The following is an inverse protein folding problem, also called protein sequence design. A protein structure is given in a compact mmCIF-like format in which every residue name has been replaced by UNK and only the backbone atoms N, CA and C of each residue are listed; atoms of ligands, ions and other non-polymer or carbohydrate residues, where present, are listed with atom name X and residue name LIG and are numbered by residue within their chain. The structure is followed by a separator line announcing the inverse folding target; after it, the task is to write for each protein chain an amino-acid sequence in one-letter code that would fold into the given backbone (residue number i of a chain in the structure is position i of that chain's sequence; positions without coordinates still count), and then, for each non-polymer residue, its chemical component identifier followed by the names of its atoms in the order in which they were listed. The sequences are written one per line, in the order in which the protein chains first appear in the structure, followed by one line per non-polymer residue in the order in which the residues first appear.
data_IF_810955931864
#
_entry.id   IF_810955931864
#
_cell.length_a   1.000
_cell.length_b   1.000
_cell.length_c   1.000
_cell.angle_alpha   90.00
_cell.angle_beta   90.00
_cell.angle_gamma   90.00
#
_symmetry.space_group_name_H-M   'P 1'
#
loop_
_entity.id
_entity.type
_entity.pdbx_description
1 polymer ?
#
# COMPACT_ATOMS: atom_id res chain seq x y z
N UNK A 1 -14.23 -3.56 -7.96
CA UNK A 1 -13.29 -4.93 -7.71
C UNK A 1 -13.68 -5.91 -8.88
N UNK A 2 -13.68 -6.38 -9.67
CA UNK A 2 -14.30 -7.43 -10.99
C UNK A 2 -13.08 -8.42 -10.89
N UNK A 3 -13.67 -9.78 -11.05
CA UNK A 3 -13.11 -10.91 -11.05
C UNK A 3 -12.14 -11.67 -9.60
N UNK A 4 -12.81 -11.52 -8.61
CA UNK A 4 -11.93 -12.11 -7.66
C UNK A 4 -12.11 -13.86 -7.94
N UNK A 5 -11.14 -14.86 -7.86
CA UNK A 5 -11.07 -16.12 -7.61
C UNK A 5 -11.24 -16.62 -6.88
N UNK A 6 -12.58 -17.97 -7.39
CA UNK A 6 -12.83 -18.57 -5.62
C UNK A 6 -12.71 -19.75 -5.79
N UNK A 7 -12.62 -20.35 -4.70
CA UNK A 7 -12.05 -22.35 -5.39
C UNK A 7 -13.53 -22.73 -4.02
N UNK A 8 -14.00 -24.02 -5.11
CA UNK A 8 -14.80 -25.00 -4.59
C UNK A 8 -14.44 -26.34 -4.16
N UNK A 9 -14.04 -26.71 -3.19
CA UNK A 9 -13.31 -27.50 -2.81
C UNK A 9 -14.22 -28.89 -1.25
N UNK A 10 -13.76 -30.11 -2.12
CA UNK A 10 -14.61 -30.85 -1.07
C UNK A 10 -14.31 -32.77 -1.53
N UNK A 11 -14.11 -33.36 -0.45
CA UNK A 11 -14.69 -34.74 -0.80
C UNK A 11 -14.20 -35.00 -2.20
N UNK A 12 -12.43 -34.65 -2.66
CA UNK A 12 -12.00 -34.97 -4.11
C UNK A 12 -12.46 -34.15 -5.13
N UNK A 13 -13.57 -33.84 -5.27
CA UNK A 13 -13.24 -32.81 -6.42
C UNK A 13 -13.15 -30.91 -5.85
N UNK A 14 -12.60 -30.65 -6.54
CA UNK A 14 -11.97 -29.03 -6.91
C UNK A 14 -12.49 -27.99 -8.11
N UNK A 15 -12.93 -27.49 -8.20
CA UNK A 15 -12.93 -26.31 -9.01
C UNK A 15 -12.60 -25.07 -8.31
N UNK A 16 -12.52 -23.89 -9.69
CA UNK A 16 -11.61 -22.51 -9.42
C UNK A 16 -12.68 -22.12 -10.65
N UNK A 17 -13.27 -20.71 -9.79
CA UNK A 17 -14.18 -19.59 -10.72
C UNK A 17 -13.78 -18.37 -10.44
N UNK A 18 -14.30 -17.40 -11.35
CA UNK A 18 -14.09 -16.03 -10.96
C UNK A 18 -15.39 -15.21 -10.83
N UNK A 19 -15.62 -14.11 -9.67
CA UNK A 19 -16.30 -13.53 -9.82
C UNK A 19 -16.65 -12.63 -11.00
N UNK A 20 -17.60 -12.12 -11.51
CA UNK A 20 -18.07 -11.03 -13.00
C UNK A 20 -18.19 -9.99 -12.27
N UNK A 21 -18.29 -8.88 -12.60
CA UNK A 21 -18.53 -7.19 -12.26
C UNK A 21 -19.49 -6.72 -11.19
N UNK A 22 -20.24 -7.70 -11.04
CA UNK A 22 -21.46 -7.69 -10.32
C UNK A 22 -21.39 -8.42 -8.88
N UNK A 23 -20.35 -9.19 -8.89
CA UNK A 23 -19.95 -10.48 -7.60
C UNK A 23 -20.39 -11.70 -7.74
N UNK A 24 -20.90 -12.09 -9.10
CA UNK A 24 -21.55 -12.99 -8.68
C UNK A 24 -20.60 -14.35 -9.88
N UNK A 25 -20.83 -15.36 -9.21
CA UNK A 25 -20.20 -16.97 -9.79
C UNK A 25 -20.83 -17.74 -9.53
N UNK A 26 -20.53 -18.83 -10.33
CA UNK A 26 -20.85 -20.11 -10.62
C UNK A 26 -19.96 -21.69 -10.62
N UNK A 27 -20.12 -22.58 -9.70
CA UNK A 27 -19.82 -23.70 -9.96
C UNK A 27 -20.49 -24.68 -10.79
N UNK A 28 -20.01 -25.26 -11.60
CA UNK A 28 -21.05 -25.84 -12.42
C UNK A 28 -20.99 -27.74 -12.17
N UNK A 29 -21.47 -28.43 -12.44
CA UNK A 29 -21.30 -30.21 -12.01
C UNK A 29 -20.29 -30.50 -11.09
N UNK A 30 -21.00 -29.86 -9.85
CA UNK A 30 -20.85 -29.90 -8.53
C UNK A 30 -21.45 -31.24 -8.16
N UNK A 31 -20.57 -32.44 -7.55
CA UNK A 31 -21.14 -33.49 -7.58
C UNK A 31 -22.07 -33.59 -5.89
N UNK A 32 -23.10 -34.15 -5.80
CA UNK A 32 -23.55 -34.24 -4.41
C UNK A 32 -22.74 -34.68 -3.66
N UNK A 33 -22.30 -33.94 -2.53
CA UNK A 33 -21.50 -34.35 -1.42
C UNK A 33 -21.82 -33.86 -0.13
N UNK A 34 -20.93 -33.96 0.82
CA UNK A 34 -21.47 -34.03 2.17
C UNK A 34 -21.04 -32.82 2.71
N UNK A 35 -19.67 -32.30 1.75
CA UNK A 35 -18.73 -31.70 2.73
C UNK A 35 -18.13 -30.54 1.43
N UNK A 36 -18.61 -29.44 1.68
CA UNK A 36 -17.33 -28.62 0.63
C UNK A 36 -16.99 -27.30 1.26
N UNK A 37 -15.80 -27.02 1.16
CA UNK A 37 -15.84 -25.50 1.30
C UNK A 37 -15.07 -24.52 0.17
N UNK A 38 -16.30 -23.16 0.59
CA UNK A 38 -15.57 -22.19 -0.71
C UNK A 38 -14.96 -21.29 0.28
N UNK A 39 -13.99 -20.55 -0.90
CA UNK A 39 -12.97 -19.82 -0.59
C UNK A 39 -12.53 -18.69 -1.74
N UNK A 40 -13.04 -17.71 -1.44
CA UNK A 40 -12.47 -16.52 -1.78
C UNK A 40 -10.86 -16.31 -1.85
N UNK A 41 -9.93 -15.93 -2.68
CA UNK A 41 -8.68 -16.03 -2.57
C UNK A 41 -7.75 -14.83 -3.33
N UNK A 42 -7.23 -13.88 -3.43
CA UNK A 42 -6.60 -12.73 -3.72
C UNK A 42 -5.26 -12.98 -2.84
N UNK A 43 -4.55 -12.72 -4.11
CA UNK A 43 -2.57 -12.37 -3.46
C UNK A 43 -1.92 -11.60 -4.34
N UNK A 44 -2.62 -11.11 -5.25
CA UNK A 44 -2.18 -9.70 -6.29
C UNK A 44 -1.90 -8.58 -5.91
N UNK A 45 -1.10 -7.70 -6.54
CA UNK A 45 -1.28 -5.97 -6.84
C UNK A 45 -1.41 -5.91 -5.11
N UNK A 46 -0.67 -5.97 -4.48
CA UNK A 46 -0.45 -5.71 -3.35
C UNK A 46 -0.23 -3.90 -3.15
N UNK A 47 0.01 -3.29 -3.64
CA UNK A 47 0.59 -1.79 -3.38
C UNK A 47 -1.34 -1.17 -4.64
N UNK A 48 -1.79 -1.69 -4.81
CA UNK A 48 -3.07 -1.55 -5.62
C UNK A 48 -4.15 -0.53 -4.13
N UNK A 49 -4.08 0.54 -4.54
CA UNK A 49 -5.05 1.42 -3.73
C UNK A 49 -3.72 1.73 -2.37
N UNK A 50 -2.77 0.82 -2.13
CA UNK A 50 -2.00 1.62 -1.06
C UNK A 50 -1.38 2.87 -1.05
N UNK A 51 -1.18 3.24 -0.07
CA UNK A 51 -0.47 5.00 0.05
C UNK A 51 0.49 5.11 1.12
N UNK A 52 1.37 6.29 1.45
CA UNK A 52 1.89 6.60 2.36
C UNK A 52 0.88 6.81 3.53
N UNK A 53 -0.64 7.48 2.92
CA UNK A 53 -1.54 8.02 3.76
C UNK A 53 -2.09 6.74 5.06
N UNK A 54 -1.89 5.79 3.60
CA UNK A 54 -2.56 4.43 5.00
C UNK A 54 -1.63 4.30 5.64
N UNK A 55 -0.77 4.55 6.02
CA UNK A 55 1.04 4.84 6.34
C UNK A 55 0.43 5.33 7.66
N UNK A 56 -0.18 6.86 7.51
CA UNK A 56 -0.71 7.94 8.17
C UNK A 56 -1.22 7.52 9.33
N UNK A 57 -2.86 6.88 8.47
CA UNK A 57 -3.84 6.34 9.31
C UNK A 57 -3.44 5.44 10.37
N UNK A 58 -2.68 4.29 10.10
CA UNK A 58 -1.83 3.29 10.76
C UNK A 58 -1.43 4.10 12.28
N UNK A 59 -0.54 4.94 12.14
CA UNK A 59 -0.26 5.84 12.95
C UNK A 59 -0.53 6.35 14.11
N UNK A 60 -1.82 7.26 13.15
CA UNK A 60 -2.73 8.00 14.22
C UNK A 60 -3.67 6.84 14.79
N UNK A 61 -3.95 5.84 15.04
CA UNK A 61 -4.24 4.55 15.14
C UNK A 61 -3.69 4.35 16.67
N UNK A 62 -2.44 4.07 16.19
CA UNK A 62 -1.46 3.65 17.35
C UNK A 62 -1.27 4.66 18.46
N UNK A 63 -1.27 5.99 17.96
CA UNK A 63 -1.01 7.35 19.19
C UNK A 63 -2.27 7.81 19.32
N UNK A 64 -3.63 6.75 19.66
CA UNK A 64 -4.50 7.42 20.03
C UNK A 64 -5.07 8.75 19.56
N UNK A 65 -4.51 9.34 18.19
CA UNK A 65 -5.38 10.52 17.91
C UNK A 65 -6.62 10.59 16.79
N UNK A 66 -6.44 9.47 16.19
CA UNK A 66 -7.76 9.18 15.30
C UNK A 66 -8.29 7.66 15.45
N UNK A 67 -9.22 7.03 15.52
CA UNK A 67 -9.72 5.22 15.69
C UNK A 67 -10.28 5.16 14.77
N UNK A 68 -9.83 3.73 14.39
CA UNK A 68 -10.22 2.87 13.53
C UNK A 68 -12.14 2.27 14.37
N UNK A 69 -13.11 2.90 13.12
CA UNK A 69 -14.29 2.91 14.06
C UNK A 69 -14.87 1.52 13.53
N UNK A 70 -14.12 0.30 12.71
CA UNK A 70 -14.41 -1.01 11.86
C UNK A 70 -14.01 -1.57 12.24
N UNK A 71 -14.70 -3.15 12.51
CA UNK A 71 -13.58 -4.54 12.37
C UNK A 71 -12.63 -4.20 11.07
N UNK A 72 -13.22 -4.24 10.21
CA UNK A 72 -12.66 -4.04 8.70
C UNK A 72 -11.19 -3.64 8.52
N UNK A 73 -11.69 -2.19 9.34
CA UNK A 73 -9.99 -0.96 9.13
C UNK A 73 -9.12 -1.91 9.93
N UNK A 74 -9.42 -2.52 11.32
CA UNK A 74 -8.50 -2.80 11.98
C UNK A 74 -7.38 -4.28 11.35
N UNK A 75 -8.51 -5.15 10.45
CA UNK A 75 -7.81 -6.40 9.78
C UNK A 75 -7.22 -5.57 8.74
N UNK A 76 -7.64 -4.82 8.24
CA UNK A 76 -6.92 -3.91 6.81
C UNK A 76 -5.24 -3.05 7.59
N UNK A 77 -5.26 -2.71 8.90
CA UNK A 77 -4.72 -2.39 9.27
C UNK A 77 -3.33 -3.17 9.23
N UNK A 78 -4.04 -4.27 10.35
CA UNK A 78 -3.33 -5.71 10.65
C UNK A 78 -1.94 -6.37 9.24
N UNK A 79 -1.22 -5.44 8.70
CA UNK A 79 -0.69 -5.94 7.73
C UNK A 79 0.05 -7.16 7.18
N UNK A 80 1.28 -7.43 8.78
CA UNK A 80 1.95 -8.89 9.15
C UNK A 80 0.77 -9.65 9.81
N UNK A 81 -0.26 -9.48 9.36
CA UNK A 81 -1.12 -10.69 10.13
C UNK A 81 -0.79 -11.43 11.95
N UNK A 82 -0.52 -10.58 12.42
CA UNK A 82 -0.22 -11.06 13.80
C UNK A 82 -1.26 -10.61 14.96
N UNK A 83 -2.42 -9.90 14.26
CA UNK A 83 -3.77 -10.06 15.38
C UNK A 83 -3.42 -8.27 15.83
N UNK A 84 -2.48 -7.54 15.98
CA UNK A 84 -2.74 -6.64 16.66
C UNK A 84 -1.76 -5.93 15.55
N UNK A 85 -2.70 -4.18 15.45
CA UNK A 85 -1.95 -3.05 15.05
C UNK A 85 -0.56 -2.60 15.19
N UNK A 86 0.04 -2.58 14.80
CA UNK A 86 1.32 -2.16 15.81
C UNK A 86 2.52 -1.49 14.55
N UNK A 87 3.19 -0.40 15.20
CA UNK A 87 4.72 -0.21 13.83
C UNK A 87 5.50 -0.91 13.19
N UNK A 88 5.14 -2.63 13.42
CA UNK A 88 5.45 -3.04 12.28
C UNK A 88 4.98 -3.34 10.94
N UNK A 89 3.64 -3.31 11.28
CA UNK A 89 2.82 -3.27 10.24
C UNK A 89 2.70 -2.32 9.02
N UNK A 90 3.11 -0.60 9.70
CA UNK A 90 4.22 0.71 9.35
C UNK A 90 5.06 0.29 8.47
N UNK A 91 5.98 -0.87 8.92
CA UNK A 91 7.28 -0.97 8.52
C UNK A 91 7.20 -1.95 7.14
N UNK A 92 6.25 -3.18 7.40
CA UNK A 92 5.86 -3.85 6.33
C UNK A 92 5.27 -2.83 5.16
N UNK A 93 4.36 -1.86 5.18
CA UNK A 93 3.44 -1.05 4.06
C UNK A 93 4.38 -0.33 3.57
N UNK A 94 5.29 0.12 4.79
CA UNK A 94 6.14 1.39 3.98
C UNK A 94 7.31 0.41 2.97
N UNK A 95 7.48 -0.47 3.89
CA UNK A 95 8.56 -1.51 2.34
C UNK A 95 8.03 -1.85 1.18
N UNK A 96 6.38 -2.12 1.50
CA UNK A 96 5.96 -2.35 -0.03
C UNK A 96 5.84 -0.88 -1.18
N UNK A 97 5.44 0.01 -0.28
CA UNK A 97 5.16 1.89 -0.99
C UNK A 97 6.84 1.98 -1.46
N UNK A 98 8.26 1.41 -1.16
CA UNK A 98 9.21 1.88 -1.39
C UNK A 98 9.49 1.02 -2.36
N UNK A 99 8.74 -0.28 -2.66
CA UNK A 99 8.92 -1.14 -3.91
C UNK A 99 10.54 -2.33 -3.23
N UNK A 100 10.79 -2.35 -1.70
CA UNK A 100 11.73 -3.28 -1.07
C UNK A 100 10.85 -4.47 -0.77
N UNK A 101 9.94 -4.85 -1.48
CA UNK A 101 9.63 -6.32 -1.20
C UNK A 101 8.09 -5.77 -1.85
N UNK A 102 7.45 -6.90 -2.28
CA UNK A 102 6.78 -6.71 -3.55
C UNK A 102 5.05 -7.85 -2.89
N UNK A 103 5.59 -8.48 -1.86
CA UNK A 103 4.86 -9.52 -0.79
C UNK A 103 4.92 -9.02 0.24
N UNK A 104 3.99 -9.04 1.16
CA UNK A 104 4.28 -9.29 3.33
C UNK A 104 3.86 -10.74 3.24
N UNK A 105 5.46 -11.47 3.67
CA UNK A 105 4.89 -12.96 4.22
C UNK A 105 4.02 -12.95 5.52
N UNK A 106 3.08 -14.28 5.46
CA UNK A 106 2.36 -14.69 6.32
C UNK A 106 1.00 -13.98 6.30
N UNK A 107 0.70 -12.90 5.02
CA UNK A 107 -0.42 -12.59 4.69
C UNK A 107 -0.52 -12.51 3.45
N UNK A 108 -2.01 -12.39 2.90
CA UNK A 108 -2.26 -12.05 1.57
C UNK A 108 -2.44 -10.82 1.35
N UNK A 109 -2.58 -10.45 -0.13
CA UNK A 109 -2.74 -8.68 -0.03
C UNK A 109 -4.57 -8.10 -0.27
N UNK A 110 -5.21 -9.41 -0.26
CA UNK A 110 -6.70 -9.62 0.53
C UNK A 110 -6.59 -10.50 1.66
N UNK A 111 -8.33 -10.28 2.58
CA UNK A 111 -8.57 -10.93 3.40
C UNK A 111 -10.24 -11.22 2.70
N UNK A 112 -10.83 -11.96 3.55
CA UNK A 112 -12.57 -12.21 3.30
C UNK A 112 -12.99 -12.75 4.43
N UNK A 113 -14.34 -12.38 4.46
CA UNK A 113 -14.76 -13.01 5.65
C UNK A 113 -16.52 -12.54 5.21
N UNK A 114 -17.45 -13.39 5.30
CA UNK A 114 -18.64 -13.84 5.37
C UNK A 114 -19.39 -12.74 5.82
N UNK A 115 -20.61 -11.78 4.98
CA UNK A 115 -21.01 -10.62 4.53
C UNK A 115 -21.75 -10.78 5.59
N UNK A 116 -22.40 -12.01 6.12
CA UNK A 116 -23.43 -12.10 7.38
C UNK A 116 -22.47 -12.47 8.50
N UNK A 117 -21.43 -12.02 8.71
CA UNK A 117 -20.57 -12.55 9.78
C UNK A 117 -20.88 -11.46 10.69
N UNK A 118 -21.29 -11.84 11.57
CA UNK A 118 -20.82 -10.52 13.15
C UNK A 118 -20.13 -10.95 14.29
N UNK A 119 -19.37 -9.85 14.50
CA UNK A 119 -17.70 -9.86 15.28
C UNK A 119 -18.78 -9.99 16.46
N UNK A 120 -17.81 -10.65 17.06
CA UNK A 120 -18.36 -10.81 19.07
C UNK A 120 -18.20 -9.57 19.12
N UNK A 121 -17.17 -8.91 19.00
CA UNK A 121 -15.89 -7.86 19.59
C UNK A 121 -15.92 -6.46 18.29
N UNK A 122 -16.63 -5.48 17.71
CA UNK A 122 -16.04 -5.04 16.63
C UNK A 122 -14.73 -4.22 16.97
N UNK A 123 -14.67 -4.00 18.28
CA UNK A 123 -13.57 -3.30 18.88
C UNK A 123 -12.07 -4.43 18.77
N UNK A 124 -12.03 -5.65 18.68
CA UNK A 124 -11.34 -6.23 18.67
C UNK A 124 -11.51 -7.74 17.62
N UNK A 125 -11.53 -7.50 16.12
CA UNK A 125 -11.86 -8.50 15.66
C UNK A 125 -10.71 -9.83 15.44
N UNK A 126 -9.67 -9.45 16.03
CA UNK A 126 -8.65 -10.95 16.09
C UNK A 126 -9.25 -11.54 17.78
N UNK A 127 -10.42 -10.76 18.72
CA UNK A 127 -10.58 -12.21 19.97
C UNK A 127 -10.87 -13.40 19.58
N UNK A 128 -11.61 -13.14 18.10
CA UNK A 128 -11.82 -14.77 17.87
C UNK A 128 -11.74 -14.86 16.60
N UNK A 129 -11.56 -16.24 16.03
CA UNK A 129 -11.06 -16.79 14.41
C UNK A 129 -12.70 -16.12 13.59
N UNK A 130 -12.61 -15.13 12.71
CA UNK A 130 -13.69 -15.32 11.91
C UNK A 130 -13.47 -15.92 11.01
N UNK A 131 -14.71 -16.20 10.02
CA UNK A 131 -14.69 -17.67 8.51
C UNK A 131 -14.27 -16.81 7.65
N UNK A 132 -12.99 -17.34 6.86
CA UNK A 132 -12.57 -17.14 5.77
C UNK A 132 -12.98 -17.68 4.67
N UNK A 133 -13.82 -18.80 5.14
CA UNK A 133 -14.41 -19.65 3.97
C UNK A 133 -15.56 -19.99 4.38
N UNK A 134 -16.20 -20.48 3.76
CA UNK A 134 -17.82 -21.02 3.95
C UNK A 134 -17.92 -22.54 4.05
N UNK A 135 -18.69 -23.36 4.68
CA UNK A 135 -18.52 -24.46 4.86
C UNK A 135 -20.19 -25.10 4.53
N UNK A 136 -20.23 -26.16 3.64
CA UNK A 136 -21.48 -26.87 2.80
C UNK A 136 -21.40 -28.10 3.27
N UNK A 137 -22.67 -28.30 3.67
CA UNK A 137 -23.12 -29.63 4.19
C UNK A 137 -23.94 -29.94 3.41
N UNK A 138 -23.27 -30.93 1.92
CA UNK A 138 -24.46 -31.22 0.82
C UNK A 138 -24.55 -29.96 -0.10
N UNK A 139 -24.30 -30.29 -1.20
CA UNK A 139 -25.16 -29.18 -2.15
C UNK A 139 -25.70 -29.99 -3.24
N UNK A 140 -26.84 -30.14 -2.98
CA UNK A 140 -27.84 -30.91 -3.72
C UNK A 140 -28.93 -30.07 -4.70
N UNK A 141 -28.26 -28.71 -4.51
CA UNK A 141 -29.07 -27.38 -5.39
C UNK A 141 -28.36 -26.39 -5.13
N UNK A 142 -29.15 -25.24 -6.25
CA UNK A 142 -28.19 -24.03 -6.52
C UNK A 142 -28.11 -23.25 -4.93
N UNK A 143 -27.34 -22.44 -4.78
CA UNK A 143 -27.40 -21.72 -3.39
C UNK A 143 -26.89 -20.30 -4.02
N UNK A 144 -28.20 -19.58 -3.58
CA UNK A 144 -27.48 -18.10 -3.83
C UNK A 144 -27.41 -17.07 -2.46
N UNK A 145 -26.84 -15.82 -2.84
CA UNK A 145 -26.52 -14.95 -1.32
C UNK A 145 -25.17 -15.71 0.09
N UNK A 146 -24.76 -16.31 -1.22
CA UNK A 146 -23.20 -16.83 -0.49
C UNK A 146 -22.05 -15.55 -0.63
N UNK A 147 -22.01 -14.61 -0.13
CA UNK A 147 -21.19 -13.12 -0.27
C UNK A 147 -20.19 -13.67 1.14
N UNK A 148 -19.39 -12.53 0.60
CA UNK A 148 -17.94 -12.13 0.90
C UNK A 148 -17.99 -10.53 0.59
N UNK A 149 -17.13 -10.50 2.02
CA UNK A 149 -16.40 -8.56 2.29
C UNK A 149 -15.00 -8.97 2.05
N UNK A 150 -14.61 -7.98 0.96
CA UNK A 150 -13.32 -8.56 0.21
C UNK A 150 -12.06 -7.33 1.86
N UNK A 151 -11.21 -7.36 2.43
CA UNK A 151 -10.99 -6.49 3.02
C UNK A 151 -9.03 -6.34 2.07
N UNK A 152 -8.87 -5.34 1.86
CA UNK A 152 -7.61 -4.98 1.04
C UNK A 152 -6.55 -4.66 1.94
N UNK A 153 -6.01 -5.74 2.54
CA UNK A 153 -4.81 -5.63 3.50
C UNK A 153 -3.63 -4.18 3.40
N UNK A 154 -3.93 -3.22 4.08
CA UNK A 154 -2.75 -1.77 4.09
C UNK A 154 -4.07 -0.78 3.40
N UNK A 155 -5.04 -0.97 2.85
CA UNK A 155 -5.64 0.04 2.15
C UNK A 155 -6.94 0.27 2.92
N UNK A 156 -6.73 1.74 3.74
CA UNK A 156 -7.45 2.53 4.68
C UNK A 156 -7.97 3.49 4.46
N UNK A 157 -8.17 3.77 3.07
CA UNK A 157 -8.81 5.31 2.53
C UNK A 157 -9.85 4.56 1.82
N UNK A 158 -9.56 3.56 1.46
CA UNK A 158 -10.45 2.57 0.75
C UNK A 158 -10.29 3.42 -1.17
N UNK A 159 -9.13 3.63 -0.83
CA UNK A 159 -8.49 4.07 -2.66
C UNK A 159 -7.88 2.84 -3.59
N UNK A 160 -8.87 1.95 -3.41
CA UNK A 160 -8.40 1.05 -4.30
C UNK A 160 -10.16 0.82 -5.02
N UNK A 161 -11.13 1.40 -4.37
CA UNK A 161 -12.76 1.41 -4.16
C UNK A 161 -12.91 2.10 -5.73
N UNK A 162 -13.20 1.94 -6.73
CA UNK A 162 -13.54 2.62 -7.58
C UNK A 162 -15.13 3.27 -7.64
N UNK A 163 -15.85 3.12 -6.51
CA UNK A 163 -17.05 3.78 -5.81
C UNK A 163 -16.71 5.15 -4.79
N UNK A 164 -15.25 4.66 -4.60
CA UNK A 164 -15.25 5.86 -4.01
C UNK A 164 -14.36 7.49 -4.26
N UNK A 165 -14.79 8.39 -4.24
CA UNK A 165 -14.15 9.58 -4.89
C UNK A 165 -12.62 9.53 -4.11
N UNK A 166 -11.55 9.74 -5.07
CA UNK A 166 -10.72 9.90 -5.00
C UNK A 166 -10.54 11.61 -3.63
N UNK A 167 -9.93 11.77 -3.10
CA UNK A 167 -9.97 13.16 -2.59
C UNK A 167 -9.14 13.82 -2.79
N UNK A 168 -8.84 15.02 -3.26
CA UNK A 168 -7.17 15.55 -3.58
C UNK A 168 -6.97 16.18 -2.64
N UNK A 169 -5.54 15.28 -2.73
CA UNK A 169 -4.83 16.68 -1.25
C UNK A 169 -4.16 17.53 -1.62
N UNK A 170 -3.80 18.75 -0.50
CA UNK A 170 -3.38 19.76 -1.54
C UNK A 170 -1.90 19.65 -1.87
N UNK A 171 -1.97 20.58 -2.69
CA UNK A 171 -0.59 20.21 -3.65
C UNK A 171 0.71 20.60 -2.94
N UNK A 172 1.73 20.28 -2.88
CA UNK A 172 2.81 20.54 -2.74
C UNK A 172 4.20 20.06 -4.02
N UNK A 173 5.02 21.40 -4.00
CA UNK A 173 5.63 21.45 -5.22
C UNK A 173 6.77 20.89 -4.50
N UNK A 174 7.55 19.93 -5.18
CA UNK A 174 9.27 19.85 -5.03
C UNK A 174 10.10 20.72 -6.27
N UNK A 175 10.97 21.63 -5.95
CA UNK A 175 11.78 22.35 -6.94
C UNK A 175 13.04 21.72 -6.40
N UNK A 176 13.75 21.80 -7.86
CA UNK A 176 14.59 21.40 -8.27
C UNK A 176 15.77 22.57 -8.72
N UNK A 177 16.67 23.17 -8.29
CA UNK A 177 17.34 24.68 -8.65
C UNK A 177 17.60 24.06 -10.00
N UNK A 178 18.42 25.22 -11.08
CA UNK A 178 19.16 24.84 -11.92
C UNK A 178 20.44 24.28 -11.81
N UNK A 179 20.73 23.60 -11.85
CA UNK A 179 22.00 23.02 -11.86
C UNK A 179 22.75 22.28 -13.25
N UNK A 180 23.74 22.86 -13.42
CA UNK A 180 24.42 22.03 -14.41
C UNK A 180 25.54 20.88 -14.51
N UNK A 181 25.39 19.70 -14.78
CA UNK A 181 26.13 18.49 -14.38
C UNK A 181 27.28 18.52 -15.54
N UNK A 182 28.24 18.88 -14.69
CA UNK A 182 29.23 18.83 -15.91
C UNK A 182 30.18 16.91 -15.71
N UNK A 183 30.46 16.51 -16.98
CA UNK A 183 31.01 15.02 -17.12
C UNK A 183 32.43 14.45 -16.25
N UNK A 184 32.16 13.78 -15.53
CA UNK A 184 33.24 13.52 -14.67
C UNK A 184 33.27 14.12 -13.08
N UNK A 185 32.84 15.11 -13.03
CA UNK A 185 32.75 16.00 -11.48
C UNK A 185 31.43 15.77 -10.68
N UNK A 186 31.70 15.04 -9.43
CA UNK A 186 30.57 14.92 -8.55
C UNK A 186 30.19 16.49 -7.93
N UNK A 187 28.44 16.70 -8.45
CA UNK A 187 27.85 17.25 -7.71
C UNK A 187 26.97 16.85 -6.91
N UNK A 188 26.58 18.09 -5.90
CA UNK A 188 25.21 17.79 -5.34
C UNK A 188 23.85 18.67 -5.97
N UNK A 189 23.14 17.91 -6.01
CA UNK A 189 21.68 18.72 -6.76
C UNK A 189 20.59 18.37 -5.26
N UNK A 190 20.19 19.53 -4.88
CA UNK A 190 19.28 19.60 -3.99
C UNK A 190 17.83 19.15 -4.60
N UNK A 191 16.76 19.23 -3.70
CA UNK A 191 15.52 18.82 -3.92
C UNK A 191 14.54 19.44 -2.85
N UNK A 192 14.14 19.73 -2.66
CA UNK A 192 13.57 21.38 -1.61
C UNK A 192 11.84 21.21 -1.98
N UNK A 193 11.01 20.92 -0.45
CA UNK A 193 9.40 21.02 -0.54
C UNK A 193 8.94 22.13 -0.63
N UNK A 194 8.33 23.06 -1.36
CA UNK A 194 7.45 24.37 -1.84
C UNK A 194 6.31 24.33 -1.69
N UNK A 195 5.75 25.46 -1.05
CA UNK A 195 4.39 25.87 -1.00
C UNK A 195 3.21 24.52 0.25
N UNK A 196 3.90 24.32 1.13
CA UNK A 196 3.21 23.24 1.99
C UNK A 196 2.83 24.53 3.29
N UNK A 197 1.62 23.83 3.26
CA UNK A 197 1.04 24.42 5.21
C UNK A 197 1.29 23.53 6.28
N UNK A 198 0.80 22.51 5.85
CA UNK A 198 0.63 21.22 6.63
C UNK A 198 0.69 19.91 6.21
N UNK A 199 1.54 18.76 6.48
CA UNK A 199 2.14 18.00 5.91
C UNK A 199 1.60 16.83 6.89
N UNK A 200 0.95 15.46 6.34
CA UNK A 200 0.58 14.42 7.44
C UNK A 200 1.40 13.61 6.49
N UNK A 201 1.89 13.69 5.41
CA UNK A 201 2.88 12.31 4.44
C UNK A 201 2.67 12.87 3.48
N UNK A 202 4.24 12.22 2.78
CA UNK A 202 4.34 12.59 1.12
C UNK A 202 5.30 10.97 0.90
N UNK A 203 4.64 10.84 -0.76
CA UNK A 203 5.06 10.17 -1.84
C UNK A 203 5.52 10.47 -2.76
N UNK A 204 7.02 10.11 -3.30
CA UNK A 204 6.70 10.13 -4.54
C UNK A 204 8.12 9.53 -5.07
N UNK A 205 8.29 9.18 -6.39
CA UNK A 205 9.34 8.32 -7.23
C UNK A 205 10.27 9.83 -7.98
N UNK A 206 11.41 9.65 -8.10
CA UNK A 206 12.21 10.54 -8.23
C UNK A 206 13.03 9.49 -9.58
N UNK A 207 13.09 9.46 -10.78
CA UNK A 207 13.06 9.03 -11.60
C UNK A 207 14.85 9.55 -12.53
N UNK A 208 15.34 9.09 -13.02
CA UNK A 208 16.59 8.96 -13.64
C UNK A 208 17.20 8.20 -14.49
N UNK A 209 18.11 8.62 -15.01
CA UNK A 209 18.88 7.71 -16.24
C UNK A 209 20.31 7.46 -15.98
N UNK A 210 20.26 6.25 -15.67
CA UNK A 210 21.32 5.32 -15.10
C UNK A 210 22.67 5.24 -16.47
N UNK A 211 22.03 5.98 -17.64
CA UNK A 211 23.19 5.70 -18.73
C UNK A 211 23.72 6.76 -18.71
N UNK A 212 22.91 8.25 -18.20
CA UNK A 212 23.76 9.99 -18.45
C UNK A 212 24.43 9.60 -16.87
N UNK A 213 23.69 9.02 -15.51
CA UNK A 213 24.34 9.74 -14.15
C UNK A 213 24.45 8.72 -13.62
N UNK A 214 25.29 8.73 -12.69
CA UNK A 214 25.62 8.32 -11.72
C UNK A 214 25.14 8.26 -10.07
N UNK A 215 24.13 8.14 -9.52
CA UNK A 215 23.65 8.42 -7.94
C UNK A 215 24.67 7.32 -7.16
N UNK A 216 25.45 8.43 -6.50
CA UNK A 216 26.51 8.20 -5.22
C UNK A 216 26.20 7.72 -4.22
N UNK A 217 24.80 8.87 -3.41
CA UNK A 217 24.77 9.19 -2.24
C UNK A 217 23.11 9.97 -2.38
N UNK A 218 22.51 9.51 -1.58
CA UNK A 218 21.27 10.42 -0.81
C UNK A 218 21.03 11.04 0.14
N UNK A 219 21.76 12.33 0.39
CA UNK A 219 21.95 12.78 1.46
C UNK A 219 20.65 13.62 2.24
N UNK A 220 20.11 13.21 3.25
CA UNK A 220 18.97 13.45 4.40
C UNK A 220 19.45 14.93 4.70
N UNK A 221 19.02 15.91 4.40
CA UNK A 221 19.29 17.21 4.78
C UNK A 221 18.55 17.55 6.43
N UNK A 222 17.22 16.39 6.76
CA UNK A 222 16.48 16.73 8.13
C UNK A 222 16.53 15.81 7.98
N UNK A 223 17.27 14.68 9.37
CA UNK A 223 17.60 13.29 9.59
C UNK A 223 16.20 12.96 10.40
N UNK A 224 16.18 13.86 11.12
CA UNK A 224 15.34 13.78 12.14
C UNK A 224 13.40 13.89 11.62
N UNK A 225 13.37 14.13 10.18
CA UNK A 225 12.01 14.28 9.45
C UNK A 225 12.23 12.64 8.33
N UNK A 226 13.23 13.10 7.80
CA UNK A 226 13.33 11.93 6.97
C UNK A 226 14.80 11.34 7.15
N UNK A 227 14.57 10.20 7.76
CA UNK A 227 15.21 9.31 7.75
C UNK A 227 15.24 7.90 6.89
N UNK A 228 16.66 6.91 6.56
CA UNK A 228 17.23 5.97 5.45
C UNK A 228 15.78 4.99 6.07
N UNK A 229 15.03 4.83 6.50
CA UNK A 229 13.48 4.21 6.30
C UNK A 229 12.80 4.59 5.84
N UNK A 230 12.94 5.69 5.20
CA UNK A 230 11.75 6.58 4.32
C UNK A 230 12.28 6.62 2.66
N UNK A 231 12.86 5.70 2.64
CA UNK A 231 13.50 6.33 1.38
C UNK A 231 14.18 4.73 0.59
N UNK A 232 14.29 4.40 -0.73
CA UNK A 232 14.58 3.34 -1.42
C UNK A 232 15.46 4.01 -2.18
N UNK A 233 16.74 3.37 -3.06
CA UNK A 233 17.39 3.85 -4.13
C UNK A 233 17.29 2.63 -4.79
N UNK A 234 16.33 1.81 -6.13
CA UNK A 234 16.26 1.37 -6.89
C UNK A 234 17.47 1.89 -8.11
N UNK A 235 18.16 0.56 -8.63
CA UNK A 235 19.04 0.25 -9.40
C UNK A 235 18.84 0.41 -10.89
N UNK A 236 17.45 0.21 -11.19
CA UNK A 236 16.70 1.01 -12.33
C UNK A 236 17.28 2.62 -12.78
N UNK A 237 17.38 3.14 -11.64
CA UNK A 237 17.52 4.73 -12.06
C UNK A 237 15.83 5.29 -11.24
N UNK A 238 15.98 4.89 -9.79
CA UNK A 238 15.36 5.88 -9.18
C UNK A 238 14.98 5.77 -7.99
N UNK A 239 14.30 7.31 -7.05
CA UNK A 239 14.47 7.53 -5.60
C UNK A 239 13.24 7.66 -5.53
N UNK A 240 12.73 6.46 -4.72
CA UNK A 240 11.58 6.13 -3.98
C UNK A 240 11.47 6.80 -3.02
N UNK A 241 10.56 7.86 -2.57
CA UNK A 241 10.28 8.80 -0.86
C UNK A 241 8.87 8.26 -0.29
N UNK A 242 8.89 7.81 0.93
CA UNK A 242 7.54 7.35 1.49
C UNK A 242 7.71 7.90 3.02
N UNK A 243 6.99 9.09 3.66
CA UNK A 243 7.28 9.74 4.68
C UNK A 243 6.07 10.27 5.15
N UNK A 244 5.72 10.17 6.70
CA UNK A 244 4.53 9.95 7.41
C UNK A 244 5.16 10.87 8.53
N UNK A 245 4.12 11.77 9.10
CA UNK A 245 3.78 12.42 10.26
C UNK A 245 2.54 12.60 10.91
N UNK A 246 2.14 11.49 11.84
CA UNK A 246 0.88 11.63 12.58
C UNK A 246 0.28 12.22 13.25
N UNK A 247 1.19 13.13 14.16
CA UNK A 247 1.14 14.35 14.70
C UNK A 247 0.58 15.89 14.16
N UNK A 248 0.87 15.69 12.83
CA UNK A 248 0.55 17.19 11.98
C UNK A 248 1.22 18.20 12.51
N UNK A 249 2.68 18.62 13.16
CA UNK A 249 3.37 19.91 13.36
C UNK A 249 2.56 20.32 11.90
N UNK A 250 2.65 22.03 12.30
CA UNK A 250 3.29 22.74 11.72
C UNK A 250 4.74 23.09 11.66
N UNK A 251 5.05 22.71 10.81
CA UNK A 251 5.97 22.33 10.38
C UNK A 251 6.80 23.30 9.29
N UNK A 252 6.49 25.12 9.32
CA UNK A 252 6.52 25.83 8.95
C UNK A 252 7.82 26.36 8.90
N UNK A 253 8.98 25.55 8.20
CA UNK A 253 10.18 25.77 7.35
C UNK A 253 9.73 26.68 5.95
N UNK A 254 10.48 27.87 5.97
CA UNK A 254 10.34 27.42 4.29
C UNK A 254 11.31 27.11 3.44
N UNK A 255 10.43 26.38 2.50
CA UNK A 255 11.34 25.59 2.02
C UNK A 255 12.07 24.81 1.95
N UNK A 256 11.89 23.64 2.80
CA UNK A 256 13.34 22.48 3.84
C UNK A 256 13.73 22.21 2.16
N UNK A 257 15.04 22.17 2.13
CA UNK A 257 15.88 20.97 1.47
C UNK A 257 15.31 20.04 2.44
N UNK A 258 14.88 19.07 1.11
CA UNK A 258 14.43 17.30 2.04
C UNK A 258 15.76 16.32 1.86
N UNK A 259 16.25 16.72 0.09
CA UNK A 259 17.60 15.42 0.40
C UNK A 259 18.35 16.39 -0.75
N UNK A 260 19.35 16.01 -0.34
CA UNK A 260 20.47 15.84 -1.75
C UNK A 260 21.40 14.68 -2.67
N UNK A 261 20.77 14.60 -3.44
CA UNK A 261 21.38 13.75 -4.32
C UNK A 261 23.02 14.16 -4.86
N UNK A 262 23.90 13.72 -4.44
CA UNK A 262 25.16 13.56 -5.11
C UNK A 262 25.41 12.56 -5.89
N UNK A 263 25.64 13.39 -7.15
CA UNK A 263 25.41 12.41 -8.34
C UNK A 263 26.49 13.06 -9.24
N UNK A 264 26.97 11.86 -10.28
CA UNK A 264 28.50 12.10 -10.84
C UNK A 264 27.68 11.93 -12.85
N UNK A 265 28.13 12.96 -13.29
CA UNK A 265 27.20 13.05 -14.86
C UNK A 265 28.25 11.94 -15.68
N UNK A 266 28.19 11.10 -16.43
CA UNK A 266 28.18 10.62 -17.24
C UNK A 266 29.23 11.37 -18.59
N UNK A 267 27.97 12.40 -19.24
CA UNK A 267 28.01 13.32 -19.99
C UNK A 267 27.59 15.09 -19.52
N UNK A 268 27.81 16.37 -19.87
CA UNK A 268 27.33 17.21 -19.59
C UNK A 268 25.93 17.47 -19.67
N UNK A 269 24.97 17.67 -18.74
CA UNK A 269 23.37 17.77 -18.75
C UNK A 269 22.97 18.50 -17.39
N UNK A 270 21.62 18.86 -17.94
CA UNK A 270 20.95 20.03 -16.68
C UNK A 270 20.03 18.81 -16.08
N UNK A 271 20.57 19.13 -14.73
CA UNK A 271 19.30 17.90 -13.85
C UNK A 271 18.38 18.12 -14.00
N UNK A 272 17.65 19.15 -15.04
CA UNK A 272 16.43 19.02 -15.22
C UNK A 272 15.41 17.89 -15.91
N UNK A 273 17.19 17.70 -17.00
CA UNK A 273 16.62 17.18 -18.05
C UNK A 273 16.83 15.70 -18.01
N UNK A 274 17.47 15.42 -16.38
CA UNK A 274 18.06 14.22 -15.95
C UNK A 274 16.85 13.61 -15.21
N UNK A 275 16.35 14.59 -14.23
CA UNK A 275 15.21 14.04 -12.86
C UNK A 275 13.92 14.08 -13.29
N UNK A 276 13.33 13.15 -13.25
CA UNK A 276 11.44 13.67 -13.32
C UNK A 276 10.84 12.57 -12.36
N UNK A 277 9.55 13.38 -11.88
CA UNK A 277 8.68 12.86 -11.08
C UNK A 277 7.79 11.49 -11.71
N UNK A 278 7.62 10.22 -11.48
CA UNK A 278 6.78 9.10 -12.09
C UNK A 278 5.99 10.17 -12.05
N UNK A 279 4.77 9.87 -13.03
CA UNK A 279 3.55 9.79 -13.42
C UNK A 279 2.41 8.75 -12.77
#
# INVERSE_FOLDING_TARGET
MTQIPLILAGDGFWAMTESDSDGQYLFEDVPASNLYHLEPANNANWLNGISTFDVVLISKHILGLDTFETPYERIAADVNHSGTVTTFDIVQLRKLILGLIDTVPGNTSWRFVDTEYIFPDPSNPFGAAFPEKMTFNGLDSNLTGRNFTGIKIGDLNHSNNPAEARTLRDTAYLRMPHVDLVAGIPVAVPLYLDHWTQLEGLQFELMFDTALVTLKQVELSKPDLLGNAHLAVNAGGAVTVSWDHATGEDAREDDPLMISLQVLAKQNVRASDLFRLSA
#
